data_IF_681718870135
#
_entry.id   IF_681718870135
#
_cell.length_a   1.000
_cell.length_b   1.000
_cell.length_c   1.000
_cell.angle_alpha   90.00
_cell.angle_beta   90.00
_cell.angle_gamma   90.00
#
_symmetry.space_group_name_H-M   'P 1'
#
loop_
_entity.id
_entity.type
_entity.pdbx_description
1 polymer ?
#
# COMPACT_ATOMS: atom_id res chain seq x y z
N UNK A 1 7.01 14.66 16.50
CA UNK A 1 6.28 13.61 16.93
C UNK A 1 5.88 12.35 17.44
N UNK A 2 5.41 11.92 18.30
CA UNK A 2 5.14 10.44 18.94
C UNK A 2 4.96 9.37 18.64
N UNK A 3 5.65 8.43 18.59
CA UNK A 3 5.86 7.60 17.72
C UNK A 3 5.29 6.62 18.74
N UNK A 4 4.12 5.55 18.02
CA UNK A 4 3.66 4.37 18.92
C UNK A 4 4.03 3.14 17.98
N UNK A 5 4.49 1.74 18.31
CA UNK A 5 4.32 0.74 17.94
C UNK A 5 3.15 -0.28 18.27
N UNK A 6 2.57 -1.10 17.27
CA UNK A 6 1.21 -1.65 17.18
C UNK A 6 1.05 -3.19 16.59
N UNK A 7 1.65 -3.85 16.88
CA UNK A 7 1.27 -5.39 16.64
C UNK A 7 0.83 -6.50 17.50
N UNK A 8 0.23 -7.55 16.70
CA UNK A 8 -0.65 -8.64 17.01
C UNK A 8 -0.70 -9.27 18.24
N UNK A 9 0.74 -8.96 18.76
CA UNK A 9 1.43 -9.73 20.17
C UNK A 9 1.67 -8.96 21.07
N UNK A 10 1.55 -7.45 20.78
CA UNK A 10 2.27 -6.20 21.72
C UNK A 10 1.70 -6.48 22.94
N UNK A 11 2.45 -6.15 24.28
CA UNK A 11 1.94 -6.48 25.48
C UNK A 11 1.33 -5.13 25.65
N UNK A 12 0.29 -5.22 26.46
CA UNK A 12 -0.74 -3.96 26.54
C UNK A 12 -1.94 -4.16 25.94
N UNK A 13 -2.87 -3.18 26.53
CA UNK A 13 -4.01 -2.80 25.24
C UNK A 13 -3.89 -1.97 24.58
N UNK A 14 -4.12 -2.78 23.20
CA UNK A 14 -3.88 -2.58 21.54
C UNK A 14 -5.51 -1.45 21.57
N UNK A 15 -6.49 -1.46 22.33
CA UNK A 15 -7.36 -0.71 21.91
C UNK A 15 -7.41 0.83 22.62
N UNK A 16 -6.27 0.83 23.61
CA UNK A 16 -6.23 1.92 24.02
C UNK A 16 -5.17 2.65 23.59
N UNK A 17 -4.21 1.93 22.67
CA UNK A 17 -3.02 2.61 21.73
C UNK A 17 -3.91 3.02 20.76
N UNK A 18 -4.37 2.29 19.86
CA UNK A 18 -5.59 3.30 18.77
C UNK A 18 -6.15 4.47 19.42
N UNK A 19 -6.74 3.70 20.45
CA UNK A 19 -7.68 5.54 21.00
C UNK A 19 -6.97 6.57 21.01
N UNK A 20 -5.77 6.47 21.88
CA UNK A 20 -4.48 7.24 21.89
C UNK A 20 -4.00 8.04 20.12
N UNK A 21 -3.81 7.16 19.99
CA UNK A 21 -3.22 7.26 18.65
C UNK A 21 -4.23 8.25 17.96
N UNK A 22 -5.66 7.91 17.70
CA UNK A 22 -6.66 8.93 16.96
C UNK A 22 -7.07 10.17 17.51
N UNK A 23 -6.44 10.08 18.96
CA UNK A 23 -7.18 11.47 19.49
C UNK A 23 -6.10 12.55 19.94
N UNK A 24 -5.02 11.77 19.93
CA UNK A 24 -3.84 13.06 19.82
C UNK A 24 -2.44 12.99 18.94
N UNK A 25 -2.93 11.93 17.58
CA UNK A 25 -2.38 11.70 16.47
C UNK A 25 -0.91 11.55 16.80
N UNK A 26 0.40 11.52 15.68
CA UNK A 26 1.65 11.17 15.74
C UNK A 26 1.62 10.09 14.99
N UNK A 27 2.53 9.27 14.52
CA UNK A 27 3.28 7.50 14.01
C UNK A 27 2.68 6.93 14.68
N UNK A 28 2.60 5.62 13.72
CA UNK A 28 2.00 4.76 14.17
C UNK A 28 2.33 3.74 13.74
N UNK A 29 3.12 2.94 14.10
CA UNK A 29 4.04 1.64 13.14
C UNK A 29 3.53 0.27 13.34
N UNK A 30 2.73 0.06 12.51
CA UNK A 30 2.39 -1.51 12.17
C UNK A 30 2.82 -2.52 11.55
N UNK A 31 2.66 -3.95 12.43
CA UNK A 31 3.42 -4.59 11.86
C UNK A 31 2.05 -5.75 11.09
N UNK A 32 1.85 -6.10 10.40
CA UNK A 32 0.43 -7.19 9.97
C UNK A 32 -0.71 -6.63 10.05
N UNK A 33 -0.59 -5.68 11.10
CA UNK A 33 -1.82 -5.59 11.94
C UNK A 33 -3.25 -4.77 11.56
N UNK A 34 -2.49 -4.36 10.55
CA UNK A 34 -4.04 -3.14 9.72
C UNK A 34 -4.70 -4.47 8.92
N UNK A 35 -4.71 -5.69 8.77
CA UNK A 35 -5.65 -6.43 8.52
C UNK A 35 -6.89 -7.05 9.07
N UNK A 36 -6.03 -6.57 10.37
CA UNK A 36 -7.16 -7.31 11.22
C UNK A 36 -8.26 -6.19 12.27
N UNK A 37 -9.18 -5.71 11.46
CA UNK A 37 -10.03 -4.75 12.29
C UNK A 37 -9.74 -3.31 12.75
N UNK A 38 -8.64 -2.75 12.37
CA UNK A 38 -8.30 -1.64 12.86
C UNK A 38 -9.08 -0.69 11.91
N UNK A 39 -10.08 0.19 12.47
CA UNK A 39 -10.10 1.72 11.59
C UNK A 39 -10.07 2.96 12.49
N UNK A 40 -8.99 3.64 11.80
CA UNK A 40 -8.71 4.94 12.33
C UNK A 40 -9.07 5.68 10.44
N UNK A 41 -9.99 6.77 10.80
CA UNK A 41 -10.75 6.79 9.94
C UNK A 41 -9.59 8.55 9.28
N UNK A 42 -9.43 9.19 10.61
CA UNK A 42 -8.43 10.17 10.15
C UNK A 42 -7.29 10.27 9.79
N UNK A 43 -6.31 9.22 9.64
CA UNK A 43 -5.07 8.65 9.16
C UNK A 43 -5.13 9.53 7.60
N UNK A 44 -3.94 10.64 7.60
CA UNK A 44 -4.31 11.02 6.56
C UNK A 44 -2.55 10.67 5.52
N UNK A 45 -1.78 9.98 6.02
CA UNK A 45 -0.57 9.61 5.56
C UNK A 45 -0.15 8.38 6.05
N UNK A 46 -0.12 7.68 5.21
CA UNK A 46 0.36 6.09 5.20
C UNK A 46 2.07 5.84 4.24
N UNK A 47 2.77 4.85 4.85
CA UNK A 47 4.04 4.79 4.09
C UNK A 47 4.02 2.54 4.80
N UNK A 48 4.27 2.51 3.30
CA UNK A 48 4.15 1.35 2.93
C UNK A 48 5.95 0.75 3.11
N UNK A 49 6.60 0.55 3.93
CA UNK A 49 8.05 -0.17 3.68
C UNK A 49 8.00 -1.47 3.46
N UNK A 50 7.04 -2.36 3.64
CA UNK A 50 7.20 -3.50 3.01
C UNK A 50 5.80 -4.38 2.86
N UNK A 51 4.85 -4.77 1.79
CA UNK A 51 3.99 -5.71 0.85
C UNK A 51 3.96 -6.69 1.12
N UNK A 52 2.77 -7.17 1.07
CA UNK A 52 2.66 -8.99 0.77
C UNK A 52 2.50 -8.65 -0.47
N UNK A 53 2.78 -10.23 -1.18
CA UNK A 53 2.00 -10.41 -2.53
C UNK A 53 0.69 -10.52 -2.69
N UNK A 54 -0.36 -10.54 -1.87
CA UNK A 54 -1.11 -11.26 -1.71
C UNK A 54 -2.24 -9.76 -2.08
N UNK A 55 -2.62 -9.58 -3.21
CA UNK A 55 -3.76 -8.48 -3.71
C UNK A 55 -4.44 -8.12 -2.78
N UNK A 56 -5.11 -9.32 -2.30
CA UNK A 56 -6.26 -9.01 -1.72
C UNK A 56 -6.20 -8.39 0.27
N UNK A 57 -5.21 -8.82 0.59
CA UNK A 57 -4.76 -7.79 2.02
C UNK A 57 -4.05 -6.90 1.59
N UNK A 58 -3.30 -6.23 0.62
CA UNK A 58 -3.60 -4.89 -0.05
C UNK A 58 -3.79 -4.55 -0.09
N UNK A 59 -5.40 -4.88 -0.95
CA UNK A 59 -6.25 -3.71 -1.70
C UNK A 59 -7.05 -3.88 0.03
N UNK A 60 -7.13 -4.55 0.89
CA UNK A 60 -7.92 -4.49 2.30
C UNK A 60 -7.03 -3.35 2.86
N UNK A 61 -5.91 -3.24 2.96
CA UNK A 61 -4.88 -2.04 3.86
C UNK A 61 -5.25 -0.88 3.73
N UNK A 62 -5.19 -0.73 2.27
CA UNK A 62 -5.13 0.22 1.12
C UNK A 62 -6.65 0.81 1.60
N UNK A 63 -7.79 0.07 1.78
CA UNK A 63 -9.08 0.72 1.68
C UNK A 63 -9.27 1.27 3.10
N UNK A 64 -8.54 0.98 3.89
CA UNK A 64 -8.48 1.64 5.90
C UNK A 64 -7.80 2.80 5.85
N UNK A 65 -6.35 2.93 4.58
CA UNK A 65 -6.22 4.20 5.06
C UNK A 65 -6.69 5.34 4.04
N UNK A 66 -7.75 4.72 3.27
CA UNK A 66 -8.56 5.75 2.10
C UNK A 66 -9.78 5.90 2.77
N UNK A 67 -10.05 5.35 3.87
CA UNK A 67 -11.56 5.97 4.39
C UNK A 67 -12.03 7.06 4.25
N UNK A 68 -12.96 7.67 4.10
CA UNK A 68 -13.55 8.81 4.10
C UNK A 68 -13.91 9.33 5.53
N UNK A 69 -13.38 10.44 6.02
CA UNK A 69 -14.05 11.13 7.19
C UNK A 69 -14.02 12.87 7.05
N UNK A 70 -15.34 13.20 8.41
CA UNK A 70 -14.77 14.78 8.45
C UNK A 70 -14.14 15.21 8.32
N UNK A 71 -13.64 16.42 7.22
CA UNK A 71 -12.32 17.05 7.00
C UNK A 71 -11.37 16.42 6.07
N UNK A 72 -11.81 15.15 5.78
CA UNK A 72 -10.34 14.37 4.97
C UNK A 72 -10.67 14.34 3.46
N UNK A 73 -10.38 15.00 2.92
CA UNK A 73 -10.46 14.91 1.42
C UNK A 73 -10.00 13.53 0.66
N UNK A 74 -8.75 13.32 1.08
CA UNK A 74 -7.92 12.17 0.62
C UNK A 74 -7.06 11.76 1.51
N UNK A 75 -6.05 10.99 1.39
CA UNK A 75 -4.95 10.41 2.12
C UNK A 75 -3.77 10.19 1.10
N UNK A 76 -2.52 10.75 1.73
CA UNK A 76 -1.39 10.47 1.02
C UNK A 76 -0.84 8.86 1.06
N UNK A 77 -0.23 8.32 0.21
CA UNK A 77 0.27 6.82 0.24
C UNK A 77 1.68 6.68 0.29
N UNK A 78 3.03 6.90 0.39
CA UNK A 78 4.66 6.53 0.40
C UNK A 78 3.96 4.77 0.16
N UNK A 79 4.41 4.70 -0.84
CA UNK A 79 4.50 3.28 -1.17
C UNK A 79 6.33 2.90 -1.30
N UNK A 80 6.80 1.91 -1.09
CA UNK A 80 8.27 1.89 -1.25
C UNK A 80 8.46 0.23 -1.68
N UNK A 81 9.00 0.74 -3.00
CA UNK A 81 9.20 -0.82 -3.34
C UNK A 81 11.08 -0.65 -3.83
N UNK A 82 11.41 -1.58 -3.74
CA UNK A 82 12.88 -1.98 -4.22
C UNK A 82 13.02 -2.05 -5.43
N UNK A 83 13.93 -1.79 -6.47
CA UNK A 83 14.30 -1.98 -8.15
C UNK A 83 15.82 -2.17 -8.31
N UNK A 84 16.38 -3.26 -8.27
CA UNK A 84 17.89 -3.51 -8.86
C UNK A 84 18.28 -2.53 -9.72
N UNK A 85 19.50 -2.19 -9.45
CA UNK A 85 20.27 -1.51 -10.46
C UNK A 85 20.50 -2.18 -11.78
N UNK A 86 20.08 -3.25 -12.28
CA UNK A 86 20.16 -3.85 -13.12
C UNK A 86 19.46 -5.06 -13.43
N UNK A 87 19.09 -5.72 -14.21
CA UNK A 87 18.39 -7.30 -14.30
C UNK A 87 19.48 -8.37 -14.26
N UNK A 88 19.64 -9.26 -12.66
CA UNK A 88 20.32 -9.68 -12.30
C UNK A 88 20.23 -11.40 -13.01
N UNK A 89 18.88 -11.61 -12.47
CA UNK A 89 18.68 -13.30 -12.66
C UNK A 89 16.82 -13.31 -13.07
N UNK A 90 16.53 -14.22 -13.42
CA UNK A 90 15.31 -14.35 -13.83
C UNK A 90 14.33 -14.46 -12.38
N UNK A 91 14.75 -14.88 -11.42
CA UNK A 91 14.08 -15.15 -9.83
C UNK A 91 14.03 -13.50 -9.22
N UNK A 92 15.26 -12.22 -10.01
CA UNK A 92 14.93 -11.13 -9.10
C UNK A 92 13.84 -10.26 -10.63
N UNK A 93 13.69 -10.61 -11.16
CA UNK A 93 13.35 -10.27 -12.41
C UNK A 93 11.54 -10.58 -11.62
N UNK A 94 11.64 -11.62 -12.01
CA UNK A 94 10.06 -12.16 -11.45
C UNK A 94 9.12 -11.47 -10.14
N UNK A 95 10.37 -11.46 -9.56
CA UNK A 95 10.34 -10.52 -8.15
C UNK A 95 9.91 -8.99 -8.32
N UNK A 96 10.71 -8.43 -9.14
CA UNK A 96 10.09 -6.78 -9.29
C UNK A 96 9.19 -6.89 -10.24
N UNK A 97 8.92 -7.77 -11.44
CA UNK A 97 7.43 -7.56 -12.10
C UNK A 97 6.65 -8.16 -10.99
N UNK A 98 6.70 -8.71 -10.31
CA UNK A 98 5.20 -8.74 -9.27
C UNK A 98 5.10 -7.75 -8.29
N UNK A 99 5.98 -6.40 -7.64
CA UNK A 99 5.98 -5.83 -7.14
C UNK A 99 5.84 -4.33 -8.63
N UNK A 100 6.09 -4.40 -9.32
CA UNK A 100 5.53 -3.28 -10.44
C UNK A 100 4.31 -2.91 -10.75
N UNK A 101 3.78 -4.99 -10.97
CA UNK A 101 2.10 -4.88 -11.45
C UNK A 101 1.48 -4.59 -10.03
N UNK A 102 1.66 -4.89 -8.62
CA UNK A 102 1.24 -4.23 -7.42
C UNK A 102 1.18 -2.61 -7.48
N UNK A 103 2.20 -1.77 -7.80
CA UNK A 103 2.41 -0.45 -8.01
C UNK A 103 1.85 -0.14 -8.76
N UNK A 104 0.82 -0.94 -10.08
CA UNK A 104 0.19 0.01 -11.51
C UNK A 104 -0.82 -0.35 -10.49
N UNK A 105 -1.26 -1.47 -10.30
CA UNK A 105 -3.12 -1.28 -9.24
C UNK A 105 -3.02 -0.03 -7.96
N UNK A 106 -2.01 0.09 -7.63
CA UNK A 106 -2.49 1.24 -7.25
C UNK A 106 -2.02 2.49 -7.37
N UNK A 107 -1.49 2.71 -8.57
CA UNK A 107 -1.36 4.15 -9.34
C UNK A 107 -2.87 4.31 -10.11
N UNK A 108 -3.38 3.04 -10.59
CA UNK A 108 -4.41 3.27 -11.50
C UNK A 108 -5.52 4.28 -10.39
N UNK A 109 -6.11 4.05 -9.17
CA UNK A 109 -6.52 4.70 -8.17
C UNK A 109 -6.01 6.00 -7.80
N UNK A 110 -4.59 6.51 -8.47
CA UNK A 110 -4.05 7.30 -7.59
C UNK A 110 -5.12 8.83 -8.43
N UNK A 111 -4.87 9.80 -7.69
CA UNK A 111 -5.68 10.71 -7.83
C UNK A 111 -4.55 11.87 -8.71
N UNK A 112 -3.02 11.57 -8.02
CA UNK A 112 -1.93 12.14 -9.59
C UNK A 112 -1.37 11.41 -9.92
N UNK A 113 -1.69 11.83 -11.12
CA UNK A 113 -1.42 11.13 -12.41
C UNK A 113 0.24 10.76 -12.64
N UNK A 114 0.94 11.87 -12.33
CA UNK A 114 2.41 11.48 -12.04
C UNK A 114 2.77 10.04 -11.54
N UNK A 115 2.27 9.23 -10.63
CA UNK A 115 2.08 8.11 -9.92
C UNK A 115 2.41 6.87 -10.87
N UNK A 116 0.99 7.58 -11.68
CA UNK A 116 1.06 6.18 -13.00
C UNK A 116 2.28 6.28 -13.77
N UNK A 117 2.12 7.54 -14.39
CA UNK A 117 3.06 7.40 -15.28
C UNK A 117 4.45 7.16 -15.25
N UNK A 118 4.71 7.43 -13.79
CA UNK A 118 6.26 6.55 -13.32
C UNK A 118 6.38 5.23 -13.26
N UNK A 119 5.12 4.94 -12.77
CA UNK A 119 5.00 3.54 -13.00
C UNK A 119 5.04 2.66 -14.39
N UNK A 120 4.03 3.07 -15.45
CA UNK A 120 4.41 2.79 -16.21
C UNK A 120 5.71 2.70 -16.99
N UNK A 121 6.03 3.59 -17.16
CA UNK A 121 7.39 3.95 -17.20
C UNK A 121 8.92 3.02 -16.77
N UNK A 122 8.57 3.03 -15.64
CA UNK A 122 9.50 1.34 -14.86
C UNK A 122 8.75 0.09 -15.18
N UNK A 123 7.61 -0.19 -16.00
CA UNK A 123 7.33 -1.22 -16.22
C UNK A 123 7.60 -1.71 -17.87
N UNK A 124 7.50 -0.71 -18.51
CA UNK A 124 8.49 -0.13 -20.01
C UNK A 124 9.48 -0.55 -20.06
N UNK A 125 10.02 0.17 -18.84
CA UNK A 125 11.66 -0.50 -18.87
C UNK A 125 12.35 -1.84 -18.00
N UNK A 126 11.68 -2.56 -17.89
CA UNK A 126 11.77 -3.49 -17.31
C UNK A 126 10.94 -4.69 -18.27
N UNK A 127 10.55 -4.44 -18.97
CA UNK A 127 9.68 -5.10 -20.09
C UNK A 127 8.42 -5.91 -18.99
N UNK A 128 7.41 -5.32 -18.68
CA UNK A 128 6.30 -6.00 -17.47
C UNK A 128 5.15 -5.36 -18.29
N UNK A 129 4.88 -6.58 -18.68
CA UNK A 129 3.45 -6.00 -19.16
C UNK A 129 2.19 -5.37 -17.85
N UNK A 130 1.36 -5.04 -18.61
CA UNK A 130 0.01 -4.52 -17.72
C UNK A 130 -0.52 -5.28 -16.87
N UNK A 131 -1.07 -5.41 -16.03
CA UNK A 131 -2.19 -6.44 -15.41
C UNK A 131 -3.18 -6.11 -15.37
N UNK A 132 -3.99 -5.01 -15.68
CA UNK A 132 -5.00 -4.05 -15.99
C UNK A 132 -5.78 -5.24 -16.83
N UNK A 133 -5.26 -4.85 -18.37
CA UNK A 133 -5.63 -5.15 -19.67
C UNK A 133 -5.86 -6.71 -19.65
N UNK A 134 -5.69 -7.86 -19.01
CA UNK A 134 -5.59 -9.43 -18.88
C UNK A 134 -6.92 -9.42 -17.94
N UNK A 135 -7.49 -8.44 -17.02
CA UNK A 135 -8.44 -8.34 -16.43
C UNK A 135 -10.34 -8.06 -16.97
N UNK A 136 -9.93 -7.20 -17.98
CA UNK A 136 -10.76 -7.22 -19.09
C UNK A 136 -11.63 -7.92 -19.96
N UNK A 137 -10.71 -9.05 -20.79
CA UNK A 137 -11.08 -10.11 -21.29
C UNK A 137 -11.35 -11.34 -20.61
N UNK A 138 -11.47 -11.40 -19.17
CA UNK A 138 -11.88 -12.44 -18.70
C UNK A 138 -13.48 -12.16 -18.47
N UNK A 139 -14.29 -10.70 -18.31
CA UNK A 139 -15.20 -10.19 -17.89
C UNK A 139 -16.43 -10.59 -18.86
N UNK A 140 -15.55 -10.78 -20.02
CA UNK A 140 -16.72 -10.98 -21.54
C UNK A 140 -17.32 -12.39 -22.02
N UNK A 141 -16.32 -13.18 -21.56
CA UNK A 141 -16.54 -14.99 -21.77
C UNK A 141 -18.01 -14.92 -20.61
#
# INVERSE_FOLDING_TARGET
>A
LPAKAYWSEMAGDRETTLTRFASDGGILVAIKCLDEGIDIPKISHGIVLASTQNPREFIQRRGRLLRQSAGKSHATIYDLFVVPPSRANENLDSLVAAELRRCEEFAASAANESCRIFVETLMAEWGVGSGLESQEQEDHD
#
